data_IF_599760956128
#
_entry.id   IF_599760956128
#
_cell.length_a   1.000
_cell.length_b   1.000
_cell.length_c   1.000
_cell.angle_alpha   90.00
_cell.angle_beta   90.00
_cell.angle_gamma   90.00
#
_symmetry.space_group_name_H-M   'P 1'
#
loop_
_entity.id
_entity.type
_entity.pdbx_description
1 polymer ?
#
# COMPACT_ATOMS: atom_id res chain seq x y z
N UNK A 1 -33.31 -5.74 11.95
CA UNK A 1 -32.01 -6.36 11.41
C UNK A 1 -31.16 -6.04 12.23
N UNK A 2 -30.22 -7.22 12.35
CA UNK A 2 -28.99 -7.26 13.02
C UNK A 2 -27.91 -7.74 12.44
N UNK A 3 -27.24 -6.29 12.36
CA UNK A 3 -25.60 -6.70 11.87
C UNK A 3 -24.78 -7.19 12.38
N UNK A 4 -24.15 -7.91 12.29
CA UNK A 4 -23.20 -9.16 12.65
C UNK A 4 -21.96 -8.24 12.08
N UNK A 5 -20.98 -7.75 13.22
CA UNK A 5 -19.46 -6.73 13.06
C UNK A 5 -18.76 -7.70 13.68
N UNK A 6 -17.38 -8.60 13.12
CA UNK A 6 -16.17 -8.91 13.64
C UNK A 6 -15.10 -8.14 13.23
N UNK A 7 -14.48 -7.05 14.58
CA UNK A 7 -13.74 -6.58 14.76
C UNK A 7 -12.15 -7.06 14.85
N UNK A 8 -10.71 -7.05 14.38
CA UNK A 8 -9.83 -7.65 14.95
C UNK A 8 -9.06 -6.78 15.50
N UNK A 9 -7.97 -6.82 16.54
CA UNK A 9 -7.08 -5.80 16.76
C UNK A 9 -6.10 -6.71 17.71
N UNK A 10 -4.43 -6.49 16.91
CA UNK A 10 -3.27 -7.21 17.76
C UNK A 10 -3.32 -8.63 18.05
N UNK A 11 -4.14 -9.49 16.43
CA UNK A 11 -4.33 -10.92 16.38
C UNK A 11 -5.86 -11.26 17.35
N UNK A 12 -6.28 -10.67 17.95
CA UNK A 12 -7.45 -10.62 18.55
C UNK A 12 -8.88 -10.69 17.84
N UNK A 13 -9.61 -11.29 17.85
CA UNK A 13 -10.62 -11.47 16.88
C UNK A 13 -12.18 -11.58 18.02
N UNK A 14 -12.86 -10.13 17.94
CA UNK A 14 -13.96 -9.94 18.80
C UNK A 14 -15.54 -9.85 17.90
N UNK A 15 -16.56 -10.13 17.92
CA UNK A 15 -18.20 -10.00 17.35
C UNK A 15 -18.87 -9.18 18.14
N UNK A 16 -19.38 -8.96 17.64
CA UNK A 16 -20.43 -6.96 18.00
C UNK A 16 -21.03 -7.11 16.94
N UNK A 17 -22.68 -7.38 17.57
CA UNK A 17 -23.80 -7.75 17.18
C UNK A 17 -24.43 -6.22 17.29
N UNK A 18 -24.50 -5.48 16.29
CA UNK A 18 -25.17 -4.13 16.17
C UNK A 18 -26.69 -4.45 15.69
N UNK A 19 -27.73 -4.47 16.71
CA UNK A 19 -29.37 -4.53 16.50
C UNK A 19 -29.98 -3.16 16.46
N UNK A 20 -30.46 -2.98 14.88
CA UNK A 20 -31.09 -1.63 14.03
C UNK A 20 -32.41 -1.75 15.38
N UNK A 21 -32.20 -0.62 16.22
CA UNK A 21 -33.55 -0.52 17.34
C UNK A 21 -34.93 0.22 16.37
N UNK A 22 -35.65 -0.59 15.62
CA UNK A 22 -36.90 -0.08 14.91
C UNK A 22 -37.47 1.30 15.71
N UNK A 23 -37.75 2.86 15.39
CA UNK A 23 -38.35 3.53 16.22
C UNK A 23 -37.28 4.10 16.86
N UNK A 24 -36.31 4.70 16.82
CA UNK A 24 -35.36 5.40 17.19
C UNK A 24 -34.41 6.23 15.67
N UNK A 25 -34.73 7.89 15.71
CA UNK A 25 -34.19 8.46 14.57
C UNK A 25 -32.61 8.39 14.65
N UNK A 26 -31.93 7.79 15.57
CA UNK A 26 -31.04 7.56 15.12
C UNK A 26 -30.25 6.46 14.80
N UNK A 27 -30.04 5.69 13.81
CA UNK A 27 -29.47 4.27 12.96
C UNK A 27 -28.08 4.15 13.25
N UNK A 28 -27.73 3.04 13.60
CA UNK A 28 -26.24 2.63 13.43
C UNK A 28 -25.26 4.33 13.32
N UNK A 29 -24.73 4.13 14.58
CA UNK A 29 -23.59 5.63 14.69
C UNK A 29 -22.21 5.21 14.56
N UNK A 30 -21.29 5.68 13.88
CA UNK A 30 -19.75 5.35 14.22
C UNK A 30 -19.63 5.74 15.26
N UNK A 31 -20.41 6.55 16.58
CA UNK A 31 -20.10 6.82 17.34
C UNK A 31 -20.00 5.62 18.34
N UNK A 32 -20.96 4.80 18.59
CA UNK A 32 -21.83 3.91 18.97
C UNK A 32 -20.97 2.48 18.69
N UNK A 33 -20.24 2.54 17.51
CA UNK A 33 -19.27 1.11 16.96
C UNK A 33 -18.38 1.63 17.56
N UNK A 34 -17.29 3.15 17.53
CA UNK A 34 -16.32 3.34 18.07
C UNK A 34 -16.39 3.07 19.92
N UNK A 35 -17.15 3.16 20.43
CA UNK A 35 -17.55 3.24 21.73
C UNK A 35 -17.37 1.78 22.17
N UNK A 36 -17.86 0.56 21.43
CA UNK A 36 -17.96 -0.46 21.67
C UNK A 36 -17.02 -1.12 21.47
N UNK A 37 -15.88 -0.79 20.29
CA UNK A 37 -14.65 -1.46 20.09
C UNK A 37 -13.65 -0.77 20.87
N UNK A 38 -13.66 0.27 21.62
CA UNK A 38 -12.84 0.70 22.80
C UNK A 38 -13.13 -0.44 23.97
N UNK A 39 -14.16 -0.26 24.23
CA UNK A 39 -14.89 -0.89 25.28
C UNK A 39 -14.31 -2.83 24.60
N UNK A 40 -14.50 -3.19 23.90
CA UNK A 40 -14.23 -4.77 23.73
C UNK A 40 -12.60 -4.79 23.95
N UNK A 41 -11.72 -4.06 23.54
CA UNK A 41 -10.22 -4.16 23.49
C UNK A 41 -10.12 -3.49 24.57
N UNK A 42 -10.85 -2.76 25.36
CA UNK A 42 -9.74 -2.00 26.51
C UNK A 42 -9.00 -0.64 25.85
N UNK A 43 -9.27 0.24 24.76
CA UNK A 43 -8.57 0.75 24.55
C UNK A 43 -8.60 1.97 25.33
N UNK A 44 -7.31 2.96 25.42
CA UNK A 44 -8.03 3.80 26.07
C UNK A 44 -8.00 4.89 25.80
N UNK A 45 -9.28 6.25 25.75
CA UNK A 45 -9.49 7.06 25.16
C UNK A 45 -8.74 8.31 24.98
N UNK A 46 -7.71 7.80 25.02
CA UNK A 46 -6.51 9.18 24.97
C UNK A 46 -5.90 8.61 23.15
N UNK A 47 -5.85 7.63 22.77
CA UNK A 47 -5.53 7.24 21.39
C UNK A 47 -6.32 7.06 20.51
N UNK A 48 -5.83 7.61 19.08
CA UNK A 48 -7.06 7.39 17.99
C UNK A 48 -7.21 6.36 17.20
N UNK A 49 -8.55 5.50 17.61
CA UNK A 49 -8.60 4.64 17.06
C UNK A 49 -9.00 4.58 15.31
N UNK A 50 -8.44 3.64 14.54
CA UNK A 50 -8.65 3.83 13.21
C UNK A 50 -8.98 2.12 13.18
N UNK A 51 -10.08 3.11 12.60
CA UNK A 51 -11.41 1.93 11.54
C UNK A 51 -11.31 1.56 10.53
N UNK A 52 -11.04 0.03 10.16
CA UNK A 52 -10.74 0.10 8.64
C UNK A 52 -11.49 -1.40 8.61
N UNK A 53 -12.07 -1.84 7.26
CA UNK A 53 -12.71 -2.32 6.90
C UNK A 53 -12.83 -2.98 5.48
N UNK A 54 -13.05 -4.33 5.21
CA UNK A 54 -12.98 -5.10 3.73
C UNK A 54 -14.46 -4.77 2.90
N UNK A 55 -13.74 -4.09 1.97
CA UNK A 55 -15.36 -3.91 1.20
C UNK A 55 -15.64 -5.28 0.28
N UNK A 56 -16.67 -5.30 -0.25
CA UNK A 56 -16.74 -6.41 -1.77
C UNK A 56 -16.38 -6.82 -2.49
N UNK A 57 -14.94 -6.00 -3.09
CA UNK A 57 -13.85 -6.12 -3.97
C UNK A 57 -12.47 -5.93 -3.24
N UNK A 58 -12.61 -6.58 -2.21
CA UNK A 58 -11.57 -6.70 -1.40
C UNK A 58 -10.45 -5.65 -0.76
N UNK A 59 -10.91 -5.02 -0.75
CA UNK A 59 -10.31 -3.91 -0.35
C UNK A 59 -10.51 -3.25 0.71
N UNK A 60 -9.27 -2.62 1.12
CA UNK A 60 -8.84 -2.11 2.87
C UNK A 60 -9.44 -0.61 3.09
N UNK A 61 -11.00 -0.24 3.25
CA UNK A 61 -11.30 1.17 3.58
C UNK A 61 -10.89 1.76 4.84
N UNK A 62 -10.70 2.59 4.97
CA UNK A 62 -11.24 3.52 6.08
C UNK A 62 -12.19 3.90 6.56
N UNK A 63 -12.51 3.98 7.66
CA UNK A 63 -14.06 4.19 7.91
C UNK A 63 -14.14 5.35 9.04
N UNK A 64 -14.58 6.65 8.84
CA UNK A 64 -14.54 7.91 9.29
C UNK A 64 -15.93 8.07 9.60
N UNK A 65 -16.76 8.17 9.47
CA UNK A 65 -18.44 8.36 9.42
C UNK A 65 -19.32 7.61 9.41
N UNK A 66 -20.41 8.21 10.21
CA UNK A 66 -21.75 7.22 9.94
C UNK A 66 -21.92 7.02 8.82
N UNK A 67 -21.84 7.74 7.77
CA UNK A 67 -22.20 7.04 6.19
C UNK A 67 -21.28 5.94 5.41
N UNK A 68 -19.75 6.10 6.23
CA UNK A 68 -19.15 5.08 5.49
C UNK A 68 -19.25 3.11 6.39
N UNK A 69 -20.30 3.62 7.52
CA UNK A 69 -21.07 2.36 8.46
C UNK A 69 -22.29 1.94 7.64
N UNK A 70 -23.39 2.83 7.53
CA UNK A 70 -24.07 2.41 6.52
C UNK A 70 -23.76 2.15 5.32
N UNK A 71 -22.58 2.59 4.62
CA UNK A 71 -22.58 2.21 3.12
C UNK A 71 -21.99 0.70 3.22
N UNK A 72 -21.03 0.30 3.96
CA UNK A 72 -20.60 -0.77 4.20
C UNK A 72 -21.56 -2.09 5.01
N UNK A 73 -22.62 -1.38 5.56
CA UNK A 73 -23.68 -2.39 6.13
C UNK A 73 -24.72 -2.92 5.19
N UNK A 74 -25.29 -1.26 4.85
CA UNK A 74 -26.43 -1.14 3.83
C UNK A 74 -25.86 -1.44 2.36
N UNK A 75 -25.29 -0.74 1.94
CA UNK A 75 -24.89 -0.11 0.19
C UNK A 75 -24.32 -1.38 0.24
N UNK A 76 -22.95 -2.17 0.66
CA UNK A 76 -22.37 -3.10 0.07
C UNK A 76 -22.49 -4.94 1.11
N UNK A 77 -23.83 -4.96 1.87
CA UNK A 77 -24.51 -5.87 2.41
C UNK A 77 -23.41 -6.55 2.92
N UNK A 78 -22.59 -6.42 3.93
CA UNK A 78 -21.73 -7.17 4.18
C UNK A 78 -21.77 -7.71 6.13
N UNK A 79 -22.58 -9.44 5.69
CA UNK A 79 -22.64 -9.62 6.46
C UNK A 79 -21.87 -11.07 6.71
N UNK A 80 -20.86 -11.27 7.84
CA UNK A 80 -20.68 -10.31 8.86
C UNK A 80 -19.54 -9.38 8.07
N UNK A 81 -19.80 -8.00 8.59
CA UNK A 81 -18.50 -7.31 8.36
C UNK A 81 -17.32 -7.43 8.81
N UNK A 82 -16.11 -7.44 8.25
CA UNK A 82 -14.81 -7.63 9.00
C UNK A 82 -13.74 -6.20 9.44
N UNK A 83 -14.19 -5.92 10.08
CA UNK A 83 -13.51 -4.67 10.41
C UNK A 83 -11.99 -4.82 11.48
N UNK A 84 -11.23 -4.16 11.45
CA UNK A 84 -9.68 -3.76 11.44
C UNK A 84 -9.22 -3.04 12.32
N UNK A 85 -9.21 -3.07 13.80
CA UNK A 85 -8.83 -1.66 14.33
C UNK A 85 -7.82 -1.54 14.71
N UNK A 86 -6.60 -0.36 14.31
CA UNK A 86 -5.71 -0.10 14.59
C UNK A 86 -5.29 0.69 15.53
N UNK A 87 -4.35 0.76 16.41
CA UNK A 87 -4.05 2.35 17.53
C UNK A 87 -3.25 3.09 16.43
N UNK A 88 -3.39 4.19 16.49
CA UNK A 88 -2.48 5.47 16.20
C UNK A 88 -2.28 5.84 17.19
N UNK A 89 -0.70 5.53 17.94
CA UNK A 89 0.03 6.22 18.41
C UNK A 89 0.06 7.88 18.61
N UNK A 90 -0.24 8.57 19.94
CA UNK A 90 -0.34 9.95 19.65
C UNK A 90 1.29 10.29 19.90
N UNK A 91 1.55 10.43 18.94
CA UNK A 91 3.01 10.95 18.88
C UNK A 91 3.83 11.93 19.99
N UNK A 92 4.22 12.08 20.90
CA UNK A 92 4.79 12.81 21.98
C UNK A 92 5.40 13.89 20.99
N UNK A 93 5.22 15.35 20.93
CA UNK A 93 5.98 16.47 19.84
C UNK A 93 7.26 16.44 20.11
N UNK A 94 8.09 15.97 19.22
CA UNK A 94 9.71 16.39 19.62
C UNK A 94 9.38 17.92 19.15
N UNK A 95 10.02 18.58 20.41
CA UNK A 95 10.26 20.32 20.73
C UNK A 95 11.01 20.41 19.28
N UNK A 96 10.48 21.59 18.90
CA UNK A 96 11.24 22.21 18.18
C UNK A 96 13.01 22.77 18.77
N UNK A 97 13.77 22.20 18.29
CA UNK A 97 14.84 22.93 17.71
C UNK A 97 15.32 23.32 17.21
N UNK A 98 15.76 24.62 16.32
CA UNK A 98 16.60 25.00 15.25
C UNK A 98 18.18 24.87 15.53
N UNK A 99 19.00 24.98 15.18
CA UNK A 99 20.46 24.87 14.79
C UNK A 99 21.19 23.43 14.57
N UNK A 100 21.85 23.08 13.72
CA UNK A 100 22.73 24.24 13.46
C UNK A 100 23.36 23.21 11.95
N UNK A 101 24.15 23.70 10.67
CA UNK A 101 24.55 23.64 9.47
C UNK A 101 26.45 23.52 10.26
N UNK A 102 27.14 22.72 9.22
CA UNK A 102 28.37 22.44 9.16
C UNK A 102 28.72 21.41 10.37
N UNK A 103 29.99 20.72 9.93
CA UNK A 103 31.25 19.94 10.19
C UNK A 103 31.25 18.69 9.99
N UNK A 104 32.26 18.48 9.26
CA UNK A 104 32.67 16.58 8.54
C UNK A 104 33.43 16.12 9.84
N UNK A 105 33.73 15.20 9.99
CA UNK A 105 34.74 14.33 10.79
C UNK A 105 34.34 12.77 9.73
N UNK A 106 35.09 12.16 8.73
CA UNK A 106 35.55 11.35 7.82
C UNK A 106 35.75 10.15 8.54
N UNK A 107 35.30 8.93 8.19
CA UNK A 107 35.33 7.45 8.32
C UNK A 107 34.76 6.79 6.77
N UNK A 108 36.12 6.06 6.45
CA UNK A 108 35.58 6.11 4.95
C UNK A 108 35.17 5.12 4.08
N UNK A 109 34.75 5.69 2.99
CA UNK A 109 33.56 5.01 2.41
C UNK A 109 33.84 4.22 1.67
N UNK A 110 33.60 2.43 1.61
CA UNK A 110 33.54 1.70 0.38
C UNK A 110 32.84 3.08 -1.23
N UNK A 111 33.80 2.82 -1.74
CA UNK A 111 32.86 3.26 -2.90
C UNK A 111 32.46 2.79 -3.74
N UNK A 112 31.94 3.65 -4.87
CA UNK A 112 31.06 3.32 -5.99
C UNK A 112 28.89 2.78 -5.72
N UNK A 113 28.66 3.54 -6.06
CA UNK A 113 28.48 3.78 -7.57
C UNK A 113 26.56 4.73 -7.88
N UNK A 114 26.34 6.02 -7.59
CA UNK A 114 26.07 6.61 -8.79
C UNK A 114 25.24 7.90 -8.56
N UNK A 115 25.66 9.19 -9.16
CA UNK A 115 25.40 10.38 -8.79
C UNK A 115 23.88 10.33 -9.61
N UNK A 116 24.13 9.26 -10.59
CA UNK A 116 22.54 9.16 -11.64
C UNK A 116 21.34 8.27 -10.88
N UNK A 117 21.29 8.50 -9.40
CA UNK A 117 20.01 7.05 -9.19
C UNK A 117 18.85 8.01 -9.01
N UNK A 118 18.02 6.95 -9.65
CA UNK A 118 16.48 7.86 -9.97
C UNK A 118 15.64 8.22 -8.43
N UNK A 119 15.07 9.13 -8.57
CA UNK A 119 14.34 10.23 -7.56
C UNK A 119 12.59 9.58 -7.39
N UNK A 120 12.61 9.02 -6.20
CA UNK A 120 10.89 8.55 -6.35
C UNK A 120 10.36 9.88 -5.31
N UNK A 121 10.50 11.10 -5.74
CA UNK A 121 9.40 12.57 -5.55
C UNK A 121 7.70 11.96 -4.82
N UNK A 122 7.83 12.69 -3.80
CA UNK A 122 6.40 12.65 -2.83
C UNK A 122 6.70 10.87 -2.17
N UNK A 123 7.36 10.27 -2.69
CA UNK A 123 7.33 8.84 -1.41
C UNK A 123 8.10 9.05 -0.78
N UNK A 124 7.44 8.26 0.50
CA UNK A 124 8.29 7.97 1.96
C UNK A 124 8.42 6.24 1.75
N UNK A 125 9.79 6.17 2.33
CA UNK A 125 9.82 4.72 3.13
C UNK A 125 9.05 4.45 4.70
N UNK A 126 8.31 3.93 4.43
CA UNK A 126 7.41 3.52 5.50
C UNK A 126 7.86 3.26 7.19
N UNK A 127 9.91 2.68 6.68
CA UNK A 127 10.59 2.15 8.12
C UNK A 127 11.59 2.87 8.52
N UNK A 128 12.07 3.71 7.46
CA UNK A 128 12.81 4.75 7.98
C UNK A 128 12.69 6.35 7.50
N UNK A 129 11.43 6.16 7.32
CA UNK A 129 11.12 7.68 6.53
C UNK A 129 11.82 8.46 5.94
N UNK A 130 12.95 7.82 4.99
CA UNK A 130 13.50 8.52 4.09
C UNK A 130 12.67 9.02 2.92
N UNK A 131 12.68 10.24 2.82
CA UNK A 131 11.89 10.71 1.49
C UNK A 131 12.82 11.91 0.86
N UNK A 132 12.72 12.29 -0.50
CA UNK A 132 12.00 10.77 -1.64
C UNK A 132 13.09 9.75 -1.38
N UNK A 133 11.89 8.67 -1.66
CA UNK A 133 13.23 7.48 -2.05
C UNK A 133 14.03 7.69 -3.42
N UNK A 134 15.11 7.37 -3.04
CA UNK A 134 16.67 7.33 -4.15
C UNK A 134 17.16 5.57 -4.20
N UNK A 135 17.00 5.39 -5.70
CA UNK A 135 17.64 4.34 -6.21
C UNK A 135 15.91 3.49 -6.26
N UNK A 136 16.12 1.75 -5.72
CA UNK A 136 14.79 1.14 -5.86
C UNK A 136 13.90 1.14 -5.01
N UNK A 137 12.87 1.88 -5.38
CA UNK A 137 11.65 1.68 -4.43
C UNK A 137 10.92 0.21 -4.11
N UNK A 138 10.24 -0.34 -3.48
CA UNK A 138 9.94 -1.38 -3.27
C UNK A 138 8.68 -1.30 -2.68
N UNK A 139 7.23 -1.66 -3.13
CA UNK A 139 5.71 -1.62 -3.12
C UNK A 139 5.50 -2.79 -2.46
N UNK A 140 4.63 -2.58 -1.11
CA UNK A 140 4.04 -4.17 -0.96
C UNK A 140 2.79 -4.30 -1.54
N UNK A 141 2.55 -6.01 -2.09
CA UNK A 141 1.67 -6.14 -2.88
C UNK A 141 0.01 -6.40 -1.72
N UNK A 142 0.44 -6.41 -0.33
CA UNK A 142 -0.26 -6.50 0.91
C UNK A 142 -0.41 -5.15 1.42
N UNK A 143 0.20 -4.20 1.69
CA UNK A 143 -0.50 -3.29 2.21
C UNK A 143 -0.53 -1.84 1.51
N UNK A 144 -1.46 -1.43 0.94
CA UNK A 144 -1.55 -0.28 0.01
C UNK A 144 -0.65 1.09 0.66
N UNK A 145 0.18 1.80 -0.43
CA UNK A 145 0.49 2.83 0.14
C UNK A 145 2.05 2.34 0.94
N UNK A 146 2.26 1.16 0.89
CA UNK A 146 3.47 1.11 2.03
C UNK A 146 4.63 0.77 1.08
N UNK A 147 5.78 1.52 1.22
CA UNK A 147 6.54 1.50 0.11
C UNK A 147 8.15 1.78 1.03
N UNK A 148 9.20 0.82 1.25
CA UNK A 148 10.33 0.61 1.31
C UNK A 148 11.74 0.95 0.33
N UNK A 149 12.43 1.75 1.28
CA UNK A 149 13.64 1.84 0.48
C UNK A 149 14.59 0.41 0.20
N UNK A 150 15.48 -0.19 -0.28
CA UNK A 150 16.36 -1.10 -0.61
C UNK A 150 16.75 -1.74 0.90
N UNK A 151 17.52 -0.68 1.23
CA UNK A 151 18.31 -0.82 2.99
C UNK A 151 17.11 -1.54 3.52
N UNK A 152 15.78 -0.78 3.81
CA UNK A 152 14.76 -1.52 4.73
C UNK A 152 14.16 -3.04 4.17
N UNK A 153 14.17 -2.98 3.19
CA UNK A 153 13.97 -4.32 2.35
C UNK A 153 14.58 -5.21 2.39
N UNK A 154 16.50 -5.38 2.60
CA UNK A 154 17.54 -5.63 2.76
C UNK A 154 17.07 -6.57 4.78
N UNK A 155 16.95 -5.17 5.22
CA UNK A 155 16.28 -5.88 6.81
C UNK A 155 15.13 -6.98 6.80
N UNK A 156 14.10 -6.68 5.97
CA UNK A 156 13.11 -7.02 6.22
C UNK A 156 12.64 -8.56 5.78
N UNK A 157 13.28 -8.58 4.43
CA UNK A 157 13.24 -9.62 2.93
C UNK A 157 12.03 -9.53 2.59
N UNK A 158 12.33 -10.13 1.53
CA UNK A 158 11.17 -10.71 0.42
C UNK A 158 11.12 -11.69 -0.61
N UNK A 159 11.02 -12.54 0.88
CA UNK A 159 10.96 -14.32 0.30
C UNK A 159 9.84 -14.85 -0.38
N UNK A 160 9.22 -14.50 0.12
CA UNK A 160 7.79 -14.75 -0.34
C UNK A 160 7.16 -13.89 -1.32
N UNK A 161 8.24 -12.66 -1.79
CA UNK A 161 7.71 -11.53 -2.79
C UNK A 161 6.28 -10.95 -2.61
N UNK A 162 6.50 -10.36 -1.22
CA UNK A 162 5.49 -9.40 -0.94
C UNK A 162 5.60 -8.58 -1.07
N UNK A 163 6.66 -7.77 -1.69
CA UNK A 163 7.16 -6.63 -2.29
C UNK A 163 7.59 -6.88 -3.71
N UNK A 164 7.16 -6.21 -4.60
CA UNK A 164 7.73 -5.65 -5.60
C UNK A 164 8.51 -4.55 -5.90
N UNK A 165 9.29 -4.62 -6.77
CA UNK A 165 10.37 -3.39 -7.02
C UNK A 165 9.57 -2.49 -8.25
N UNK A 166 9.20 -1.42 -7.38
CA UNK A 166 8.87 0.00 -8.61
C UNK A 166 9.94 0.25 -9.62
N UNK A 167 9.93 0.52 -10.82
CA UNK A 167 10.98 0.98 -11.60
C UNK A 167 10.55 2.27 -11.17
N UNK A 168 11.75 3.23 -11.32
CA UNK A 168 11.66 4.33 -11.60
C UNK A 168 11.31 4.40 -12.86
N UNK A 169 10.20 5.65 -13.43
CA UNK A 169 9.70 5.70 -14.77
C UNK A 169 10.51 6.47 -15.10
N UNK A 170 11.21 5.67 -16.85
CA UNK A 170 12.39 5.58 -17.18
C UNK A 170 11.93 6.57 -17.85
N UNK A 171 13.01 7.54 -18.07
CA UNK A 171 13.14 9.31 -18.68
C UNK A 171 12.76 9.08 -20.33
N UNK A 172 11.58 9.65 -20.88
CA UNK A 172 10.81 9.80 -21.67
C UNK A 172 11.75 9.28 -23.13
N UNK A 173 12.90 9.98 -23.29
CA UNK A 173 14.23 9.84 -23.98
C UNK A 173 14.61 8.50 -23.93
N UNK A 174 14.73 7.47 -23.04
CA UNK A 174 15.11 6.13 -22.90
C UNK A 174 14.01 5.35 -23.25
N UNK A 175 12.32 5.90 -23.03
CA UNK A 175 11.09 4.65 -23.26
C UNK A 175 11.01 4.77 -24.72
N UNK A 176 10.83 5.99 -24.96
CA UNK A 176 11.33 6.43 -26.65
C UNK A 176 12.41 4.77 -27.62
N UNK A 177 13.50 5.55 -26.98
CA UNK A 177 14.48 4.65 -27.26
C UNK A 177 14.08 2.78 -27.08
N UNK A 178 13.47 2.33 -25.98
CA UNK A 178 13.46 0.76 -25.76
C UNK A 178 11.88 0.61 -26.59
N UNK A 179 11.18 1.10 -26.95
CA UNK A 179 9.56 1.10 -28.10
C UNK A 179 10.56 0.92 -29.23
N UNK A 180 10.88 1.70 -29.85
CA UNK A 180 11.58 1.72 -31.02
C UNK A 180 12.68 0.33 -30.92
N UNK A 181 12.95 0.13 -30.71
CA UNK A 181 14.58 -0.91 -30.41
C UNK A 181 13.14 -2.66 -30.38
N UNK A 182 12.68 -2.32 -29.07
CA UNK A 182 11.35 -3.81 -29.41
C UNK A 182 10.39 -3.86 -30.49
N UNK A 183 9.62 -2.56 -31.60
CA UNK A 183 9.21 -2.22 -32.56
C UNK A 183 10.21 -2.80 -33.48
N UNK A 184 11.47 -2.34 -33.68
CA UNK A 184 12.20 -3.18 -34.45
C UNK A 184 12.49 -4.88 -34.56
N UNK A 185 12.27 -5.16 -33.36
CA UNK A 185 12.69 -6.93 -33.20
C UNK A 185 11.50 -6.83 -33.18
N UNK A 186 10.41 -6.72 -33.44
CA UNK A 186 9.09 -7.13 -33.49
C UNK A 186 8.75 -7.34 -35.23
N UNK A 187 9.60 -6.24 -35.55
CA UNK A 187 9.41 -6.64 -37.39
C UNK A 187 10.75 -7.19 -38.08
N UNK A 188 11.65 -7.33 -37.23
CA UNK A 188 12.79 -8.53 -37.61
C UNK A 188 12.05 -9.86 -37.81
N UNK A 189 11.44 -10.25 -36.60
CA UNK A 189 10.81 -11.30 -36.31
C UNK A 189 9.82 -11.79 -37.22
N UNK A 190 8.70 -10.80 -37.41
CA UNK A 190 7.52 -11.36 -38.24
C UNK A 190 8.76 -11.38 -39.93
N UNK A 191 9.29 -10.66 -39.81
CA UNK A 191 10.19 -11.06 -41.44
C UNK A 191 10.79 -12.04 -41.61
N UNK A 192 11.36 -12.42 -40.28
CA UNK A 192 12.08 -14.01 -40.57
C UNK A 192 10.95 -14.86 -40.67
N UNK A 193 9.32 -14.88 -40.08
CA UNK A 193 9.32 -15.75 -39.99
C UNK A 193 8.25 -15.67 -41.48
N UNK A 194 8.15 -14.95 -42.04
CA UNK A 194 7.48 -14.44 -43.80
C UNK A 194 8.41 -15.58 -44.11
N UNK A 195 10.12 -15.10 -43.91
CA UNK A 195 11.04 -16.03 -44.91
C UNK A 195 11.21 -17.58 -44.95
N UNK A 196 11.01 -18.06 -44.02
CA UNK A 196 10.76 -19.14 -43.09
C UNK A 196 9.07 -20.02 -44.06
N UNK A 197 7.84 -19.00 -44.15
CA UNK A 197 7.13 -19.67 -44.25
C UNK A 197 7.02 -19.99 -45.94
N UNK A 198 7.41 -18.66 -46.73
CA UNK A 198 8.12 -18.64 -48.62
C UNK A 198 8.73 -20.05 -48.88
N UNK A 199 10.31 -20.07 -47.55
CA UNK A 199 10.79 -21.49 -47.84
C UNK A 199 10.56 -22.94 -48.10
N UNK A 200 9.16 -23.03 -46.57
CA UNK A 200 8.12 -23.99 -46.74
C UNK A 200 7.80 -24.29 -47.55
N UNK A 201 7.33 -22.92 -48.74
CA UNK A 201 6.37 -23.46 -49.67
C UNK A 201 7.05 -23.68 -50.54
N UNK A 202 8.12 -23.55 -50.97
CA UNK A 202 9.22 -23.59 -52.04
C UNK A 202 9.53 -25.20 -52.48
N UNK A 203 9.20 -25.71 -50.97
CA UNK A 203 9.53 -26.93 -51.12
C UNK A 203 8.36 -28.11 -51.25
N UNK A 204 6.67 -27.72 -51.01
CA UNK A 204 5.97 -28.30 -51.53
C UNK A 204 5.45 -28.35 -52.94
N UNK A 205 6.51 -27.89 -54.20
CA UNK A 205 5.95 -27.98 -55.63
C UNK A 205 6.90 -29.41 -56.17
#
# INVERSE_FOLDING_TARGET
>A
MSYVIKVTHDDTLRRLTLEKQPGAPGGLTFAQLETQVRELFELPASTKVKLTYVDSDGDVVTMRNDVDLKDACVGQCLNPLRLKADLVPKKPMPKLSQKQASGQANLPAPATSDVNQPRHHGVTCHRCRTAPIIGHRYHSKMVPFYDLCSSCLATVGNRNGEFVLIDPPLDPAKQTTLKRMQEQQGLANLQSKIYYNEAANSIAV
#
